data_IF_921194967108
#
_entry.id   IF_921194967108
#
_cell.length_a   1.000
_cell.length_b   1.000
_cell.length_c   1.000
_cell.angle_alpha   90.00
_cell.angle_beta   90.00
_cell.angle_gamma   90.00
#
_symmetry.space_group_name_H-M   'P 1'
#
loop_
_entity.id
_entity.type
_entity.pdbx_description
1 polymer ?
#
# COMPACT_ATOMS: atom_id res chain seq x y z
N UNK A 1 -15.00 2.87 4.08
CA UNK A 1 -14.99 1.43 3.74
C UNK A 1 -13.60 1.50 4.98
N UNK A 2 -13.99 0.33 6.41
CA UNK A 2 -12.85 0.46 7.09
C UNK A 2 -11.85 -0.73 6.55
N UNK A 3 -10.52 -0.60 7.04
CA UNK A 3 -9.59 -1.84 7.27
C UNK A 3 -9.87 -3.34 7.56
N UNK A 4 -11.39 -3.37 8.46
CA UNK A 4 -11.75 -4.54 8.90
C UNK A 4 -12.60 -5.25 7.77
N UNK A 5 -12.94 -3.74 7.16
CA UNK A 5 -14.23 -4.43 5.59
C UNK A 5 -13.38 -5.03 4.64
N UNK A 6 -12.09 -4.27 4.48
CA UNK A 6 -10.91 -4.48 3.33
C UNK A 6 -10.75 -6.19 3.78
N UNK A 7 -10.00 -6.02 5.54
CA UNK A 7 -9.30 -8.20 5.45
C UNK A 7 -10.60 -9.01 5.17
N UNK A 8 -12.45 -8.76 5.55
CA UNK A 8 -13.12 -9.71 5.21
C UNK A 8 -13.16 -9.80 3.67
N UNK A 9 -13.22 -9.14 3.05
CA UNK A 9 -12.89 -8.99 1.63
C UNK A 9 -11.56 -9.45 0.81
N UNK A 10 -10.57 -9.55 1.49
CA UNK A 10 -9.96 -10.52 1.18
C UNK A 10 -9.65 -11.86 1.60
N UNK A 11 -10.54 -12.53 2.33
CA UNK A 11 -10.45 -13.63 2.96
C UNK A 11 -11.82 -14.20 2.11
N UNK A 12 -12.81 -12.74 1.17
CA UNK A 12 -13.99 -13.72 0.20
C UNK A 12 -12.70 -13.86 -1.27
N UNK A 13 -12.95 -15.41 -1.21
CA UNK A 13 -12.31 -15.67 -2.36
C UNK A 13 -12.87 -15.99 -3.35
N UNK A 14 -14.57 -16.07 -3.41
CA UNK A 14 -15.67 -15.40 -4.49
C UNK A 14 -15.84 -14.50 -4.95
N UNK A 15 -15.88 -12.97 -3.92
CA UNK A 15 -15.79 -12.05 -4.18
C UNK A 15 -14.50 -11.65 -5.42
N UNK A 16 -13.43 -11.83 -4.88
CA UNK A 16 -11.90 -11.74 -5.48
C UNK A 16 -11.94 -12.38 -6.57
N UNK A 17 -12.37 -13.79 -7.06
CA UNK A 17 -12.54 -14.28 -8.30
C UNK A 17 -13.36 -14.18 -9.48
N UNK A 18 -14.84 -13.90 -8.85
CA UNK A 18 -15.39 -13.18 -9.72
C UNK A 18 -16.03 -11.97 -10.18
N UNK A 19 -15.59 -11.03 -9.08
CA UNK A 19 -15.53 -10.08 -9.77
C UNK A 19 -14.28 -9.09 -9.58
N UNK A 20 -13.79 -8.85 -8.88
CA UNK A 20 -12.04 -8.32 -9.21
C UNK A 20 -11.47 -8.72 -9.91
N UNK A 21 -10.41 -10.07 -9.98
CA UNK A 21 -9.76 -10.80 -11.14
C UNK A 21 -10.42 -10.10 -12.54
N UNK A 22 -11.59 -10.43 -12.70
CA UNK A 22 -12.26 -10.04 -14.32
C UNK A 22 -12.01 -8.60 -14.73
N UNK A 23 -12.21 -7.57 -13.15
CA UNK A 23 -12.30 -6.15 -13.65
C UNK A 23 -10.52 -5.65 -14.08
N UNK A 24 -9.90 -6.76 -13.41
CA UNK A 24 -8.32 -6.47 -13.82
C UNK A 24 -8.42 -6.91 -15.55
N UNK A 25 -8.45 -8.19 -15.69
CA UNK A 25 -8.14 -8.51 -16.79
C UNK A 25 -8.59 -7.76 -18.17
N UNK A 26 -10.27 -7.04 -17.96
CA UNK A 26 -10.64 -6.10 -18.68
C UNK A 26 -9.42 -5.23 -19.18
N UNK A 27 -8.80 -4.67 -18.58
CA UNK A 27 -7.69 -3.55 -18.71
C UNK A 27 -6.87 -4.28 -19.38
N UNK A 28 -6.17 -3.39 -20.41
CA UNK A 28 -5.33 -3.17 -21.33
C UNK A 28 -3.97 -2.95 -20.68
N UNK A 29 -3.31 -2.21 -19.83
CA UNK A 29 -2.78 -1.97 -18.84
C UNK A 29 -3.52 -2.07 -17.14
N UNK A 30 -2.93 -2.87 -16.62
CA UNK A 30 -3.52 -3.40 -15.41
C UNK A 30 -2.66 -2.84 -14.22
N UNK A 31 -1.07 -2.68 -14.68
CA UNK A 31 -0.34 -1.73 -14.07
C UNK A 31 -0.74 -0.23 -13.72
N UNK A 32 -1.05 0.01 -14.74
CA UNK A 32 -1.39 1.70 -14.63
C UNK A 32 -2.77 1.84 -13.68
N UNK A 33 -3.81 0.73 -14.42
CA UNK A 33 -5.32 0.83 -13.95
C UNK A 33 -4.57 0.59 -12.10
N UNK A 34 -4.00 -0.20 -11.56
CA UNK A 34 -3.36 -0.68 -10.03
C UNK A 34 -3.12 0.87 -9.68
N UNK A 35 -2.02 0.66 -10.10
CA UNK A 35 -1.33 2.51 -9.66
C UNK A 35 -2.31 3.56 -9.30
N UNK A 36 -3.15 4.17 -10.01
CA UNK A 36 -4.16 4.72 -10.51
C UNK A 36 -5.19 4.42 -9.01
N UNK A 37 -5.51 3.14 -9.18
CA UNK A 37 -6.73 2.98 -8.08
C UNK A 37 -5.98 3.02 -6.72
N UNK A 38 -4.78 2.76 -6.37
CA UNK A 38 -4.11 3.32 -4.93
C UNK A 38 -3.60 4.76 -4.67
N UNK A 39 -3.52 5.28 -5.92
CA UNK A 39 -3.45 6.59 -5.66
C UNK A 39 -4.54 7.11 -5.10
N UNK A 40 -5.72 6.73 -6.00
CA UNK A 40 -7.36 7.68 -5.40
C UNK A 40 -7.69 7.21 -4.48
N UNK A 41 -7.19 5.94 -3.65
CA UNK A 41 -7.80 5.40 -2.11
C UNK A 41 -7.27 6.49 -1.55
N UNK A 42 -5.78 6.74 -1.68
CA UNK A 42 -4.80 7.55 -0.22
C UNK A 42 -5.78 9.47 -0.52
N UNK A 43 -5.65 9.81 -1.54
CA UNK A 43 -6.21 10.79 -2.14
C UNK A 43 -7.75 10.95 -0.94
N UNK A 44 -8.36 10.04 -1.53
CA UNK A 44 -9.92 10.07 -1.52
C UNK A 44 -9.81 9.81 0.86
N UNK A 45 -9.40 9.12 0.99
CA UNK A 45 -9.05 9.11 2.49
C UNK A 45 -8.29 10.04 2.92
N UNK A 46 -7.76 10.71 2.48
CA UNK A 46 -7.14 11.91 2.61
C UNK A 46 -7.92 13.50 2.93
N UNK A 47 -9.17 13.28 1.82
CA UNK A 47 -9.53 14.10 1.97
C UNK A 47 -10.79 13.86 3.29
N UNK A 48 -11.37 12.66 3.27
CA UNK A 48 -12.22 12.08 4.37
C UNK A 48 -11.79 12.42 5.28
N UNK A 49 -10.52 12.51 6.10
CA UNK A 49 -9.73 12.80 7.30
C UNK A 49 -9.11 14.29 7.55
N UNK A 50 -9.65 15.14 6.42
CA UNK A 50 -9.06 16.72 6.67
C UNK A 50 -7.77 16.14 6.52
N UNK A 51 -6.95 15.76 6.10
CA UNK A 51 -5.78 15.43 5.63
C UNK A 51 -4.96 17.32 5.44
N UNK A 52 -4.00 17.70 5.81
CA UNK A 52 -3.33 18.88 5.38
C UNK A 52 -3.02 18.60 3.89
N UNK A 53 -3.01 19.29 3.07
CA UNK A 53 -2.96 19.37 1.14
C UNK A 53 -1.68 19.27 0.74
N UNK A 54 -0.43 19.99 1.75
CA UNK A 54 0.93 19.53 1.47
C UNK A 54 1.31 17.98 1.47
N UNK A 55 0.54 18.17 2.51
CA UNK A 55 0.97 15.98 3.34
C UNK A 55 0.29 15.53 1.79
N UNK A 56 -0.97 15.86 1.71
CA UNK A 56 -1.30 14.48 0.41
C UNK A 56 -1.00 14.64 -0.83
N UNK A 57 0.12 15.67 -0.91
CA UNK A 57 0.44 15.92 -2.46
C UNK A 57 2.03 15.44 -2.59
N UNK A 58 2.52 15.36 -1.47
CA UNK A 58 4.11 14.78 -1.07
C UNK A 58 4.04 13.14 -1.08
N UNK A 59 2.72 12.52 -0.11
CA UNK A 59 2.65 11.06 0.08
C UNK A 59 2.10 10.91 -1.59
N UNK A 60 1.42 11.29 -2.04
CA UNK A 60 0.62 11.04 -3.32
C UNK A 60 1.96 10.88 -4.66
N UNK A 61 2.85 11.72 -4.20
CA UNK A 61 3.95 11.85 -5.10
C UNK A 61 5.45 10.79 -4.73
N UNK A 62 5.49 10.28 -3.48
CA UNK A 62 6.24 9.52 -3.43
C UNK A 62 5.49 8.14 -3.15
N UNK A 63 4.37 8.08 -3.49
CA UNK A 63 3.75 6.65 -3.60
C UNK A 63 3.52 6.59 -5.56
N UNK A 64 3.51 7.51 -5.99
CA UNK A 64 3.13 7.38 -7.76
C UNK A 64 4.67 6.66 -8.09
N UNK A 65 6.22 7.41 -7.91
CA UNK A 65 7.37 7.16 -7.82
C UNK A 65 7.98 5.83 -7.18
N UNK A 66 7.30 5.34 -6.22
CA UNK A 66 7.63 3.89 -5.32
C UNK A 66 6.44 2.99 -6.32
N UNK A 67 5.45 3.04 -6.84
CA UNK A 67 4.54 2.70 -7.67
C UNK A 67 4.85 2.06 -9.17
N UNK A 68 5.48 3.18 -9.37
CA UNK A 68 5.80 3.41 -10.79
C UNK A 68 7.41 2.10 -11.37
N UNK A 69 8.23 2.08 -10.10
CA UNK A 69 9.09 0.91 -9.28
C UNK A 69 8.55 -0.14 -9.41
N UNK A 70 7.27 -0.44 -8.41
CA UNK A 70 7.34 -1.87 -7.64
C UNK A 70 6.57 -2.97 -9.25
N UNK A 71 5.72 -1.84 -9.79
CA UNK A 71 4.68 -2.30 -10.86
C UNK A 71 5.20 -2.12 -12.42
N UNK A 72 6.55 -2.52 -12.26
CA UNK A 72 7.62 -2.51 -13.41
C UNK A 72 8.27 -3.98 -13.37
N UNK A 73 8.26 -4.12 -14.28
CA UNK A 73 8.45 -5.73 -15.44
C UNK A 73 10.18 -6.18 -14.83
N UNK A 74 10.69 -5.17 -14.30
CA UNK A 74 11.97 -5.31 -14.01
C UNK A 74 12.20 -6.15 -12.90
N UNK A 75 12.79 -7.21 -13.27
CA UNK A 75 13.56 -8.54 -12.30
C UNK A 75 13.97 -7.71 -10.77
N UNK A 76 13.06 -8.03 -9.36
CA UNK A 76 13.69 -7.55 -8.34
C UNK A 76 15.09 -7.60 -7.96
N UNK A 77 15.92 -8.23 -8.53
CA UNK A 77 17.37 -8.58 -8.18
C UNK A 77 18.17 -7.52 -8.44
N UNK A 78 17.34 -6.35 -9.22
CA UNK A 78 18.12 -5.00 -9.81
C UNK A 78 17.45 -3.74 -9.36
N UNK A 79 17.11 -3.30 -8.33
CA UNK A 79 16.45 -2.66 -7.90
C UNK A 79 17.28 -1.98 -8.30
N UNK A 80 17.17 -0.78 -8.88
CA UNK A 80 18.56 -0.07 -8.71
C UNK A 80 18.62 0.68 -7.28
N UNK A 81 19.78 1.77 -7.23
CA UNK A 81 19.70 2.54 -5.78
C UNK A 81 18.36 3.46 -5.63
N UNK A 82 18.13 4.04 -6.96
CA UNK A 82 16.98 4.92 -6.84
C UNK A 82 15.79 4.56 -6.17
N UNK A 83 15.42 3.05 -6.76
CA UNK A 83 14.34 2.53 -6.41
C UNK A 83 14.24 2.27 -4.74
N UNK A 84 15.26 1.85 -3.84
CA UNK A 84 15.43 1.51 -2.94
C UNK A 84 15.53 2.77 -2.19
N UNK A 85 15.98 4.03 -2.76
CA UNK A 85 15.83 5.06 -2.17
C UNK A 85 14.04 5.35 -2.14
N UNK A 86 13.71 5.76 -3.13
CA UNK A 86 12.48 6.02 -3.12
C UNK A 86 11.53 5.19 -2.33
N UNK A 87 11.58 4.35 -2.08
CA UNK A 87 11.21 3.06 -0.90
C UNK A 87 11.16 3.79 0.56
N UNK A 88 12.30 4.04 0.54
CA UNK A 88 12.82 3.99 2.17
C UNK A 88 12.24 5.86 2.26
N UNK A 89 12.10 6.97 1.12
CA UNK A 89 11.99 8.61 1.68
C UNK A 89 10.29 8.07 1.76
N UNK A 90 9.53 6.78 0.93
CA UNK A 90 7.84 7.11 0.86
C UNK A 90 7.71 6.06 2.56
N UNK A 91 8.65 5.37 3.04
CA UNK A 91 8.16 4.90 4.22
C UNK A 91 8.48 5.66 5.37
N UNK A 92 9.01 6.28 5.52
CA UNK A 92 9.75 7.22 6.67
C UNK A 92 8.78 8.41 6.25
N UNK A 93 8.64 9.18 5.32
CA UNK A 93 7.00 10.04 5.20
C UNK A 93 6.06 9.92 5.48
N UNK A 94 5.70 8.79 5.19
CA UNK A 94 3.98 8.42 5.61
C UNK A 94 3.80 8.17 7.02
N UNK A 95 2.55 8.74 7.48
CA UNK A 95 2.06 8.36 8.90
C UNK A 95 1.48 7.17 8.94
N UNK A 96 1.85 6.27 10.58
CA UNK A 96 1.73 4.81 10.45
C UNK A 96 0.27 4.51 10.17
N UNK A 97 -0.83 5.49 10.13
CA UNK A 97 -2.32 5.21 9.49
C UNK A 97 -2.02 5.21 8.22
N UNK A 98 -1.67 5.48 7.27
CA UNK A 98 -1.50 5.43 5.49
C UNK A 98 -0.62 4.17 5.83
N UNK A 99 0.41 4.01 6.09
CA UNK A 99 1.36 2.84 6.34
C UNK A 99 0.21 1.46 6.13
N UNK A 100 -0.27 1.35 7.42
CA UNK A 100 -1.24 0.40 7.39
C UNK A 100 -2.74 -0.10 6.45
N UNK A 101 -3.21 1.18 5.97
CA UNK A 101 -4.20 1.35 4.35
C UNK A 101 -2.75 0.56 3.31
N UNK A 102 -1.54 1.40 3.12
CA UNK A 102 -0.92 0.70 1.98
C UNK A 102 -0.28 -0.80 2.13
N UNK A 103 -0.30 -1.48 3.28
CA UNK A 103 -0.06 -2.96 3.80
C UNK A 103 -1.41 -3.61 3.42
N UNK A 104 -2.41 -3.20 3.38
CA UNK A 104 -3.70 -4.11 3.46
C UNK A 104 -4.35 -3.68 1.89
N UNK A 105 -3.36 -2.39 1.14
CA UNK A 105 -3.88 -2.67 -0.50
C UNK A 105 -2.53 -3.26 -1.03
N UNK A 106 -1.51 -3.50 -0.82
CA UNK A 106 -0.53 -4.23 -1.21
C UNK A 106 -0.97 -5.81 -1.55
N UNK A 107 -1.38 -6.23 -0.04
CA UNK A 107 -1.82 -7.42 0.08
C UNK A 107 -2.69 -7.86 -1.01
N UNK A 108 -3.99 -6.60 -1.07
CA UNK A 108 -4.85 -7.42 -1.91
C UNK A 108 -4.49 -6.90 -3.47
N UNK A 109 -3.46 -6.13 -3.80
CA UNK A 109 -2.48 -5.99 -5.45
C UNK A 109 -1.83 -7.54 -5.36
N UNK A 110 -1.21 -7.92 -4.42
CA UNK A 110 -0.17 -9.21 -4.58
C UNK A 110 -1.40 -10.71 -5.01
N UNK A 111 -2.34 -10.73 -4.21
CA UNK A 111 -3.58 -11.77 -5.01
C UNK A 111 -3.79 -11.84 -5.68
N UNK A 112 -4.59 -10.29 -6.42
CA UNK A 112 -5.28 -9.86 -8.09
C UNK A 112 -3.52 -10.77 -8.89
N UNK A 113 -2.46 -9.97 -9.17
CA UNK A 113 -1.46 -10.17 -9.90
C UNK A 113 -1.13 -11.86 -9.75
N UNK A 114 -1.37 -12.52 -8.49
CA UNK A 114 -0.64 -13.73 -8.29
C UNK A 114 -2.02 -14.59 -9.27
N UNK A 115 -2.93 -14.17 -9.14
CA UNK A 115 -4.43 -15.03 -9.69
C UNK A 115 -4.07 -14.52 -11.30
N UNK A 116 -3.48 -13.60 -11.82
CA UNK A 116 -3.24 -13.19 -13.11
C UNK A 116 -1.87 -13.94 -14.07
N UNK A 117 -1.01 -14.47 -12.92
CA UNK A 117 0.71 -15.06 -13.32
C UNK A 117 1.04 -13.78 -13.20
N UNK A 118 0.93 -12.81 -13.02
CA UNK A 118 2.23 -11.94 -13.04
C UNK A 118 3.29 -11.88 -12.00
N UNK A 119 3.86 -13.19 -11.82
CA UNK A 119 4.31 -13.45 -10.93
C UNK A 119 6.23 -12.46 -10.50
N UNK A 120 6.48 -11.52 -11.35
CA UNK A 120 7.44 -10.76 -10.89
C UNK A 120 6.83 -9.44 -10.33
N UNK A 121 5.70 -9.13 -10.77
CA UNK A 121 5.29 -8.00 -9.97
C UNK A 121 4.39 -8.40 -8.69
N UNK A 122 3.95 -9.51 -8.76
CA UNK A 122 3.96 -9.86 -7.27
C UNK A 122 5.03 -10.01 -6.52
N UNK A 123 5.93 -10.28 -6.78
CA UNK A 123 7.30 -10.55 -6.07
C UNK A 123 7.59 -9.02 -5.45
N UNK A 124 7.91 -8.00 -6.20
CA UNK A 124 7.83 -6.78 -6.18
C UNK A 124 6.99 -5.67 -5.12
N UNK A 125 5.67 -6.27 -5.26
CA UNK A 125 4.51 -6.14 -4.14
C UNK A 125 4.95 -6.77 -2.77
N UNK A 126 5.20 -7.77 -2.85
CA UNK A 126 5.89 -8.78 -1.44
C UNK A 126 6.76 -8.17 -0.97
N UNK A 127 7.59 -7.25 -1.57
CA UNK A 127 8.77 -7.11 -0.89
C UNK A 127 8.67 -5.57 -0.47
N UNK A 128 7.70 -4.85 -1.06
CA UNK A 128 7.46 -3.61 -0.70
C UNK A 128 6.23 -3.59 0.71
N UNK A 129 5.87 -4.78 0.85
CA UNK A 129 4.79 -4.98 1.91
C UNK A 129 5.51 -5.65 3.05
N UNK A 130 6.54 -6.30 2.70
CA UNK A 130 7.77 -6.84 4.19
C UNK A 130 7.97 -5.49 4.65
N UNK A 131 8.65 -4.38 3.76
CA UNK A 131 9.07 -3.13 3.78
C UNK A 131 8.57 -1.88 5.15
N UNK A 132 7.25 -2.45 4.72
CA UNK A 132 5.51 -1.50 4.97
C UNK A 132 5.49 -2.02 6.24
N UNK A 133 5.22 -3.38 6.65
CA UNK A 133 5.63 -3.89 8.10
C UNK A 133 6.42 -3.27 8.95
N UNK A 134 7.90 -3.76 8.43
CA UNK A 134 8.63 -3.42 9.59
C UNK A 134 8.62 -1.68 9.50
N UNK A 135 8.79 -0.81 8.85
CA UNK A 135 8.43 0.77 9.01
C UNK A 135 6.97 0.53 10.18
N UNK A 136 5.99 0.35 9.63
CA UNK A 136 5.02 0.31 10.83
C UNK A 136 5.57 0.03 12.33
N UNK A 137 6.11 -1.02 12.66
CA UNK A 137 6.86 -1.80 13.49
C UNK A 137 7.69 -1.11 14.41
N UNK A 138 8.87 -0.33 13.15
CA UNK A 138 9.54 0.78 13.78
C UNK A 138 8.89 2.11 14.69
N UNK A 139 7.82 2.64 13.65
CA UNK A 139 7.02 4.13 14.43
C UNK A 139 6.12 3.73 15.82
N UNK A 140 5.80 2.07 15.30
CA UNK A 140 5.14 1.64 17.29
C UNK A 140 6.03 1.79 17.74
N UNK A 141 6.90 1.50 17.58
CA UNK A 141 8.14 1.18 19.10
C UNK A 141 8.65 2.50 19.31
N UNK A 142 8.75 3.45 18.79
CA UNK A 142 8.91 4.90 18.51
C UNK A 142 8.19 6.15 19.39
N UNK A 143 6.86 5.34 19.51
CA UNK A 143 5.22 6.18 20.00
C UNK A 143 5.76 5.75 21.70
N UNK A 144 6.06 7.20 22.61
CA UNK A 144 6.09 7.24 23.62
C UNK A 144 4.93 6.45 24.29
N UNK A 145 5.07 5.06 25.39
CA UNK A 145 4.56 4.76 26.37
C UNK A 145 3.39 5.73 26.70
N UNK A 146 2.45 6.53 26.84
CA UNK A 146 1.43 7.37 27.60
C UNK A 146 1.28 6.72 28.83
N UNK A 147 2.10 6.69 30.06
CA UNK A 147 1.00 6.19 30.93
C UNK A 147 -0.25 6.27 31.42
N UNK A 148 -0.92 4.98 30.85
CA UNK A 148 -2.73 4.80 31.56
C UNK A 148 -2.76 5.53 32.41
N UNK A 149 -2.75 6.47 32.30
CA UNK A 149 -3.56 7.61 33.40
C UNK A 149 -4.57 6.48 34.59
N UNK A 150 -3.68 6.69 35.86
CA UNK A 150 -4.23 5.81 36.68
C UNK A 150 -5.03 6.62 37.21
N UNK A 151 -6.23 5.91 37.24
CA UNK A 151 -7.60 6.34 37.84
C UNK A 151 -7.00 7.14 39.26
N UNK A 152 -7.57 8.39 39.78
CA UNK A 152 -7.22 8.61 40.68
C UNK A 152 -8.42 10.07 40.76
N UNK A 153 -9.05 9.36 40.79
CA UNK A 153 -10.92 10.41 41.67
C UNK A 153 -10.44 10.64 43.27
#
# INVERSE_FOLDING_TARGET
MTIQDYRKLLEDQEYLTQTIIPLYQQEENKLKYSKMKLLHLFFENGIQQNYNIQYLETLCSLLDNTCAQIFSYSLYNYLDPAGHESIARLLHFALPTDLELLSVNLRFHELIFSALEEYEVCANITYLHVKVLAEIDRKLAQEPQTPKNSKLL
#
